data_IF_141840228549
#
_entry.id   IF_141840228549
#
_cell.length_a   1.000
_cell.length_b   1.000
_cell.length_c   1.000
_cell.angle_alpha   90.00
_cell.angle_beta   90.00
_cell.angle_gamma   90.00
#
_symmetry.space_group_name_H-M   'P 1'
#
loop_
_entity.id
_entity.type
_entity.pdbx_description
1 polymer ?
#
# COMPACT_ATOMS: atom_id res chain seq x y z
N UNK A 1 1.55 -4.61 13.68
CA UNK A 1 3.53 -4.51 14.19
C UNK A 1 3.63 -4.56 15.66
N UNK A 2 3.30 -3.51 16.71
CA UNK A 2 4.24 -3.33 17.47
C UNK A 2 3.66 -4.02 18.53
N UNK A 3 2.46 -4.60 18.85
CA UNK A 3 1.93 -5.85 19.67
C UNK A 3 2.08 -7.12 19.13
N UNK A 4 3.24 -6.98 17.70
CA UNK A 4 3.76 -8.61 17.02
C UNK A 4 5.29 -8.63 17.32
N UNK A 5 5.94 -7.69 17.90
CA UNK A 5 7.11 -7.54 18.41
C UNK A 5 8.06 -6.53 17.00
N UNK A 6 8.06 -5.95 16.41
CA UNK A 6 8.16 -5.21 15.73
C UNK A 6 8.88 -3.99 16.23
N UNK A 7 10.37 -3.35 16.10
CA UNK A 7 10.71 -3.01 17.06
C UNK A 7 10.47 -1.39 17.10
N UNK A 8 10.14 -1.06 16.02
CA UNK A 8 9.47 0.85 15.59
C UNK A 8 8.81 0.13 14.02
N UNK A 9 8.23 1.33 13.70
CA UNK A 9 7.05 1.51 13.04
C UNK A 9 6.96 2.77 12.37
N UNK A 10 7.12 3.15 10.92
CA UNK A 10 6.67 4.12 10.30
C UNK A 10 5.67 3.84 9.64
N UNK A 11 4.38 4.52 9.95
CA UNK A 11 3.15 4.64 9.14
C UNK A 11 3.24 6.05 8.20
N UNK A 12 2.67 5.63 7.14
CA UNK A 12 2.48 6.65 5.59
C UNK A 12 1.28 6.80 5.72
N UNK A 13 0.28 8.08 5.09
CA UNK A 13 -0.80 8.33 4.79
C UNK A 13 -0.82 9.62 3.97
N UNK A 14 -1.06 9.89 3.01
CA UNK A 14 -1.65 11.29 2.04
C UNK A 14 -2.37 11.92 2.75
N UNK A 15 -3.71 11.24 3.69
CA UNK A 15 -4.49 11.88 4.24
C UNK A 15 -4.26 12.05 5.74
N UNK A 16 -4.15 13.71 5.99
CA UNK A 16 -3.95 13.98 7.15
C UNK A 16 -5.05 13.72 8.48
N UNK A 17 -6.76 13.39 7.89
CA UNK A 17 -7.30 12.88 8.51
C UNK A 17 -7.14 11.78 9.05
N UNK A 18 -6.22 10.60 8.59
CA UNK A 18 -6.14 9.34 8.59
C UNK A 18 -4.91 9.27 9.64
N UNK A 19 -4.14 10.14 9.45
CA UNK A 19 -2.87 9.81 10.30
C UNK A 19 -3.72 10.56 11.38
N UNK A 20 -4.44 11.82 11.62
CA UNK A 20 -4.17 12.62 12.68
C UNK A 20 -5.52 11.13 13.61
N UNK A 21 -5.97 10.61 13.03
CA UNK A 21 -6.62 9.80 13.68
C UNK A 21 -5.90 7.74 14.47
N UNK A 22 -5.22 7.84 13.81
CA UNK A 22 -4.20 6.58 14.11
C UNK A 22 -3.40 7.37 14.97
N UNK A 23 -3.20 8.33 15.16
CA UNK A 23 -2.22 9.20 16.59
C UNK A 23 -3.54 9.05 17.00
N UNK A 24 -4.67 9.44 17.16
CA UNK A 24 -5.78 9.27 18.61
C UNK A 24 -5.74 7.98 18.99
N UNK A 25 -5.54 6.62 18.28
CA UNK A 25 -6.22 5.32 18.15
C UNK A 25 -4.55 4.53 18.75
N UNK A 26 -3.34 5.27 18.71
CA UNK A 26 -2.76 4.42 19.45
C UNK A 26 -1.40 5.12 19.87
N UNK A 27 -1.00 4.94 21.15
CA UNK A 27 -0.77 5.85 22.09
C UNK A 27 1.52 4.56 22.26
N UNK A 28 1.88 4.72 21.26
CA UNK A 28 3.28 3.99 21.90
C UNK A 28 4.75 4.76 20.62
N UNK A 29 5.53 5.11 21.62
CA UNK A 29 6.13 6.43 20.96
C UNK A 29 7.05 5.55 19.49
N UNK A 30 7.32 4.42 19.48
CA UNK A 30 7.75 3.76 18.48
C UNK A 30 6.71 3.74 17.03
N UNK A 31 5.74 4.11 17.15
CA UNK A 31 5.21 4.64 16.12
C UNK A 31 5.06 5.94 15.55
N UNK A 32 5.85 6.17 14.35
CA UNK A 32 5.90 7.79 14.05
C UNK A 32 4.79 7.29 12.76
N UNK A 33 3.82 8.22 12.52
CA UNK A 33 3.17 8.63 11.59
C UNK A 33 3.81 10.05 10.52
N UNK A 34 3.26 9.55 9.26
CA UNK A 34 3.91 10.80 8.64
C UNK A 34 2.86 10.67 7.46
N UNK A 35 2.23 12.36 7.32
CA UNK A 35 1.67 12.84 6.02
C UNK A 35 2.54 12.54 4.56
N UNK A 36 2.31 11.57 3.80
CA UNK A 36 3.61 11.90 2.50
C UNK A 36 2.51 11.53 1.16
N UNK A 37 3.51 11.89 0.10
CA UNK A 37 2.86 11.22 -1.15
C UNK A 37 4.00 10.27 -1.56
N UNK A 38 3.54 8.80 -2.05
CA UNK A 38 4.11 7.75 -2.34
C UNK A 38 4.44 8.10 -3.76
N UNK A 39 4.08 8.95 -4.52
CA UNK A 39 4.52 9.28 -5.86
C UNK A 39 5.79 10.16 -6.13
N UNK A 40 6.05 10.55 -4.85
CA UNK A 40 7.12 11.82 -4.56
C UNK A 40 8.29 10.95 -3.41
N UNK A 41 7.41 10.52 -2.36
CA UNK A 41 8.37 10.35 -1.12
C UNK A 41 9.62 9.12 -1.47
N UNK A 42 10.89 9.56 -0.91
CA UNK A 42 11.76 8.96 -0.60
C UNK A 42 12.10 8.26 0.67
N UNK A 43 13.03 6.83 1.02
CA UNK A 43 12.83 6.25 1.83
C UNK A 43 14.46 6.42 2.05
N UNK A 44 15.09 6.21 3.20
CA UNK A 44 16.15 6.14 3.65
C UNK A 44 16.34 4.94 3.11
N UNK A 45 18.14 4.56 2.90
CA UNK A 45 18.21 3.12 2.20
C UNK A 45 18.78 2.25 3.04
N UNK A 46 18.69 0.92 3.25
CA UNK A 46 19.03 -0.02 3.78
C UNK A 46 18.77 -0.02 5.57
N UNK A 47 16.98 0.53 5.41
CA UNK A 47 16.76 0.72 6.76
C UNK A 47 15.49 0.02 7.94
N UNK A 48 14.88 -0.67 6.64
CA UNK A 48 13.04 -1.57 7.17
C UNK A 48 13.63 -2.56 6.46
N UNK A 49 13.23 -3.54 7.62
CA UNK A 49 13.45 -4.80 7.62
C UNK A 49 11.76 -5.72 7.17
N UNK A 50 10.71 -4.35 6.61
CA UNK A 50 9.64 -5.24 6.67
C UNK A 50 8.85 -3.86 5.64
N UNK A 51 8.32 -4.02 4.50
CA UNK A 51 7.63 -2.91 4.05
C UNK A 51 6.41 -3.35 3.66
N UNK A 52 5.55 -2.73 4.08
CA UNK A 52 4.06 -3.51 4.27
C UNK A 52 2.62 -2.01 3.33
N UNK A 53 2.28 -3.18 2.59
CA UNK A 53 0.88 -1.86 2.33
C UNK A 53 -0.04 -3.05 1.73
N UNK A 54 -1.20 -2.35 2.62
CA UNK A 54 -3.01 -3.35 2.58
C UNK A 54 -3.80 -1.90 1.19
N UNK A 55 -3.92 -2.69 -0.15
CA UNK A 55 -4.67 -1.69 -0.82
C UNK A 55 -4.36 -0.74 -0.87
N UNK A 56 -3.16 -0.07 -1.31
CA UNK A 56 -2.81 1.08 -2.05
C UNK A 56 -2.27 1.29 -3.21
N UNK A 57 -1.30 0.32 -3.24
CA UNK A 57 -0.44 0.70 -4.38
C UNK A 57 -1.22 1.27 -5.81
N UNK A 58 -2.11 0.46 -5.64
CA UNK A 58 -3.42 0.43 -6.92
C UNK A 58 -3.38 2.20 -7.58
N UNK A 59 -3.36 2.94 -6.60
CA UNK A 59 -3.66 4.41 -6.72
C UNK A 59 -1.96 5.22 -7.31
N UNK A 60 -0.82 4.38 -7.49
CA UNK A 60 0.62 4.85 -8.03
C UNK A 60 0.29 4.40 -9.16
N UNK A 61 0.78 5.70 -9.85
CA UNK A 61 0.82 5.79 -11.47
C UNK A 61 2.24 5.50 -11.49
N UNK A 62 3.06 5.24 -11.21
CA UNK A 62 4.48 5.26 -11.43
C UNK A 62 4.97 4.40 -10.38
N UNK A 63 4.58 2.99 -10.54
CA UNK A 63 4.64 1.37 -9.63
C UNK A 63 6.17 1.43 -9.46
N UNK A 64 6.96 0.98 -10.99
CA UNK A 64 8.33 1.19 -11.22
C UNK A 64 9.23 1.93 -10.53
N UNK A 65 8.99 3.51 -10.27
CA UNK A 65 9.20 4.05 -9.45
C UNK A 65 9.47 3.46 -7.71
N UNK A 66 8.35 3.39 -7.46
CA UNK A 66 8.23 3.17 -5.93
C UNK A 66 8.64 1.65 -5.73
N UNK A 67 8.60 0.54 -6.37
CA UNK A 67 9.03 -0.07 -6.65
C UNK A 67 10.88 -0.21 -6.60
N UNK A 68 11.52 0.78 -7.05
CA UNK A 68 12.77 0.97 -7.04
C UNK A 68 13.08 1.23 -5.81
N UNK A 69 12.28 2.67 -5.17
CA UNK A 69 12.64 3.25 -4.08
C UNK A 69 12.02 1.95 -2.67
N UNK A 70 11.31 1.16 -2.64
CA UNK A 70 10.84 0.59 -1.69
C UNK A 70 12.64 -0.46 -1.76
N UNK A 71 13.06 -1.58 -2.87
CA UNK A 71 13.87 -1.95 -2.83
C UNK A 71 15.65 -1.87 -2.38
N UNK A 72 15.57 -0.12 -2.52
CA UNK A 72 16.83 0.48 -2.18
C UNK A 72 16.22 0.44 -0.03
N UNK A 73 15.19 1.38 0.10
CA UNK A 73 15.17 1.15 1.48
C UNK A 73 14.83 -0.09 2.46
N UNK A 74 14.85 -1.27 1.48
CA UNK A 74 14.92 -2.31 2.68
C UNK A 74 16.24 -2.94 2.50
N UNK A 75 16.82 -3.56 3.82
CA UNK A 75 18.50 -4.11 4.14
C UNK A 75 18.26 -5.31 3.38
N UNK A 76 19.01 -5.79 2.53
CA UNK A 76 19.55 -7.11 2.13
C UNK A 76 18.67 -8.48 3.12
N UNK A 77 17.62 -8.89 2.53
CA UNK A 77 16.46 -9.91 3.10
C UNK A 77 15.70 -9.65 3.69
N UNK A 78 15.29 -8.29 3.35
CA UNK A 78 13.93 -7.71 3.70
C UNK A 78 12.94 -8.21 2.63
N UNK A 79 11.73 -7.67 3.11
CA UNK A 79 10.30 -8.13 2.80
C UNK A 79 9.54 -6.93 2.33
N UNK A 80 9.26 -7.30 1.19
CA UNK A 80 7.68 -6.54 0.52
C UNK A 80 6.55 -7.12 0.64
N UNK A 81 5.52 -6.97 1.47
CA UNK A 81 4.41 -8.02 1.39
C UNK A 81 3.51 -6.61 1.10
N UNK A 82 2.12 -6.95 -0.12
CA UNK A 82 1.45 -5.64 -0.37
C UNK A 82 0.07 -6.41 -0.39
N UNK A 83 -1.32 -5.80 -0.70
CA UNK A 83 -2.29 -6.37 -1.54
C UNK A 83 -2.98 -5.33 -2.31
N UNK A 84 -3.44 -5.03 -3.22
CA UNK A 84 -4.01 -4.32 -4.54
C UNK A 84 -5.13 -4.94 -4.71
N UNK A 85 -5.77 -4.42 -5.41
CA UNK A 85 -7.70 -4.61 -6.14
C UNK A 85 -6.98 -5.69 -7.16
N UNK A 86 -7.65 -6.63 -7.24
CA UNK A 86 -6.90 -7.71 -8.49
C UNK A 86 -7.24 -6.50 -9.79
N UNK A 87 -5.98 -6.93 -10.39
CA UNK A 87 -6.47 -6.75 -11.94
C UNK A 87 -7.21 -7.31 -13.02
N UNK A 88 -8.31 -8.04 -12.86
CA UNK A 88 -9.63 -8.21 -13.31
C UNK A 88 -10.78 -7.45 -13.01
N UNK A 89 -10.77 -7.19 -11.38
CA UNK A 89 -11.46 -5.78 -11.25
C UNK A 89 -11.22 -4.54 -11.17
N UNK A 90 -10.04 -3.97 -11.93
CA UNK A 90 -9.71 -2.87 -11.96
C UNK A 90 -9.85 -2.94 -13.31
N UNK A 91 -9.55 -4.05 -14.84
CA UNK A 91 -9.84 -3.61 -15.95
C UNK A 91 -11.25 -3.11 -16.27
N UNK A 92 -11.90 -3.45 -15.80
CA UNK A 92 -13.15 -2.66 -16.37
C UNK A 92 -13.59 -1.39 -16.31
N UNK A 93 -13.63 -0.69 -17.63
CA UNK A 93 -13.92 0.76 -17.56
C UNK A 93 -15.73 1.02 -16.49
N UNK A 94 -16.32 -0.03 -16.39
CA UNK A 94 -17.48 0.31 -15.79
C UNK A 94 -17.13 -1.32 -14.90
N UNK A 95 -17.18 -1.10 -13.94
CA UNK A 95 -17.09 -2.17 -12.66
C UNK A 95 -18.65 -2.76 -12.70
N UNK A 96 -19.46 -3.43 -13.23
CA UNK A 96 -20.02 -4.22 -12.91
C UNK A 96 -20.23 -4.95 -13.38
N UNK A 97 -20.66 -6.56 -12.96
CA UNK A 97 -21.38 -7.46 -13.48
C UNK A 97 -22.34 -7.81 -14.55
N UNK A 98 -21.61 -8.45 -15.69
CA UNK A 98 -23.15 -8.16 -17.00
C UNK A 98 -23.16 -9.61 -17.20
N UNK A 99 -23.93 -9.43 -18.32
CA UNK A 99 -24.32 -11.17 -19.17
C UNK A 99 -23.56 -11.18 -19.95
N UNK A 100 -22.61 -12.67 -20.10
CA UNK A 100 -22.25 -13.48 -21.25
C UNK A 100 -23.12 -13.45 -22.60
N UNK A 101 -22.48 -14.04 -23.90
CA UNK A 101 -23.68 -14.18 -25.07
C UNK A 101 -24.53 -15.68 -24.16
N UNK A 102 -24.23 -16.37 -23.54
CA UNK A 102 -25.11 -17.66 -23.19
C UNK A 102 -25.57 -17.48 -21.77
N UNK A 103 -25.85 -15.73 -21.25
CA UNK A 103 -26.30 -15.89 -19.61
C UNK A 103 -25.59 -15.72 -18.72
N UNK A 104 -24.81 -16.49 -18.91
CA UNK A 104 -24.05 -16.61 -17.79
C UNK A 104 -23.69 -14.95 -17.07
N UNK A 105 -23.63 -14.82 -15.31
CA UNK A 105 -22.95 -14.01 -15.26
C UNK A 105 -21.03 -13.59 -15.39
N UNK A 106 -20.76 -12.43 -15.76
CA UNK A 106 -19.14 -12.28 -16.07
C UNK A 106 -19.33 -10.86 -15.67
N UNK A 107 -17.58 -10.36 -15.59
CA UNK A 107 -17.13 -9.44 -15.40
C UNK A 107 -16.27 -8.84 -16.48
N UNK A 108 -16.54 -7.82 -16.92
CA UNK A 108 -16.04 -7.44 -18.12
C UNK A 108 -14.03 -7.19 -17.76
N UNK A 109 -13.20 -7.75 -18.84
CA UNK A 109 -11.95 -7.15 -18.84
C UNK A 109 -11.70 -6.49 -20.25
N UNK A 110 -11.62 -5.32 -20.07
CA UNK A 110 -11.73 -4.51 -21.51
C UNK A 110 -10.95 -3.39 -21.59
#
# INVERSE_FOLDING_TARGET
MRAQGASAVRGIDLSQNMIARAEAMTQDPEIVYEIADLETLELPKSTFDLAYSALTFHYIRDFDRLARMLYRALVPDGHLVFTIEHPIYMAATHPRWGQDEDGRKSWPVN
#
